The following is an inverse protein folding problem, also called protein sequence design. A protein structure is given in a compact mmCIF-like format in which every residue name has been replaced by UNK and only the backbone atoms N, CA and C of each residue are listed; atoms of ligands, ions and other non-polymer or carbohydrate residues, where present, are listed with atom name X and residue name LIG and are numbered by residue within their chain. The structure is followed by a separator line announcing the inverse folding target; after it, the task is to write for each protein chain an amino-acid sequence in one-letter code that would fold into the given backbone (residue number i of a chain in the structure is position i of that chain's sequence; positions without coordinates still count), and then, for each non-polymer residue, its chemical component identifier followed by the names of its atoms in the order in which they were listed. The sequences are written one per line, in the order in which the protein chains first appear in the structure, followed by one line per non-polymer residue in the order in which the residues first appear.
data_IF_848926906717
#
_entry.id   IF_848926906717
#
_cell.length_a   1.000
_cell.length_b   1.000
_cell.length_c   1.000
_cell.angle_alpha   90.00
_cell.angle_beta   90.00
_cell.angle_gamma   90.00
#
_symmetry.space_group_name_H-M   'P 1'
#
loop_
_entity.id
_entity.type
_entity.pdbx_description
1 polymer ?
#
# COMPACT_ATOMS: atom_id res chain seq x y z
N UNK A 1 29.59 53.10 16.39
CA UNK A 1 29.72 52.21 15.14
C UNK A 1 29.66 50.95 15.77
N UNK A 2 28.30 50.38 15.23
CA UNK A 2 28.47 48.99 14.32
C UNK A 2 29.42 48.03 14.47
N UNK A 3 29.54 46.62 14.86
CA UNK A 3 28.11 45.85 14.41
C UNK A 3 28.07 44.89 15.49
N UNK A 4 26.54 43.85 14.99
CA UNK A 4 26.11 43.14 15.61
C UNK A 4 26.56 41.54 14.22
N UNK A 5 26.55 40.89 14.58
CA UNK A 5 26.67 39.83 13.71
C UNK A 5 25.73 38.61 14.58
N UNK A 6 24.72 38.82 14.09
CA UNK A 6 22.94 37.65 13.71
C UNK A 6 23.75 36.79 12.88
N UNK A 7 24.21 35.43 13.24
CA UNK A 7 24.75 34.23 12.22
C UNK A 7 23.14 33.11 12.24
N UNK A 8 22.11 33.51 11.79
CA UNK A 8 20.95 32.85 11.11
C UNK A 8 21.58 31.41 10.65
N UNK A 9 21.40 30.39 10.74
CA UNK A 9 21.49 29.30 10.47
C UNK A 9 20.34 28.59 9.95
N UNK A 10 19.87 28.57 8.89
CA UNK A 10 18.42 28.49 8.32
C UNK A 10 18.87 26.46 8.28
N UNK A 11 18.34 26.06 8.84
CA UNK A 11 18.44 24.35 8.49
C UNK A 11 16.99 24.27 7.70
N UNK A 12 17.50 24.49 6.61
CA UNK A 12 16.45 23.95 5.71
C UNK A 12 16.13 22.29 5.78
N UNK A 13 14.96 21.87 6.71
CA UNK A 13 14.30 20.39 6.50
C UNK A 13 13.52 20.68 5.15
N UNK A 14 14.32 19.59 4.39
CA UNK A 14 13.84 19.67 3.26
C UNK A 14 12.50 18.39 3.17
N UNK A 15 11.59 18.67 3.15
CA UNK A 15 10.41 17.74 3.51
C UNK A 15 10.32 17.05 2.24
N UNK A 16 10.83 15.59 2.32
CA UNK A 16 10.61 14.60 0.87
C UNK A 16 9.38 14.65 1.00
N UNK A 17 8.82 15.28 -0.43
CA UNK A 17 7.20 14.64 -0.73
C UNK A 17 7.41 13.15 -0.66
N UNK A 18 6.20 12.49 -0.27
CA UNK A 18 6.23 10.82 -0.47
C UNK A 18 5.00 10.48 -1.81
N UNK A 19 5.38 9.46 -1.97
CA UNK A 19 4.21 9.14 -3.44
C UNK A 19 2.99 8.71 -3.36
N UNK A 20 2.65 8.20 -2.11
CA UNK A 20 1.64 8.42 -1.37
C UNK A 20 1.61 8.54 0.26
N UNK A 21 0.07 8.89 0.33
CA UNK A 21 0.40 9.11 1.66
C UNK A 21 -0.09 8.25 3.16
N UNK A 22 0.67 8.05 3.89
CA UNK A 22 0.56 6.90 5.37
C UNK A 22 -1.05 6.36 5.18
N UNK A 23 -1.10 5.34 5.63
CA UNK A 23 -2.00 4.65 6.08
C UNK A 23 -3.61 5.25 6.65
N UNK A 24 -2.65 5.99 7.42
CA UNK A 24 -3.40 6.94 8.15
C UNK A 24 -4.47 7.61 7.69
N UNK A 25 -3.61 7.81 6.59
CA UNK A 25 -4.72 9.31 5.30
C UNK A 25 -5.61 8.56 4.43
N UNK A 26 -5.41 7.38 4.53
CA UNK A 26 -6.65 6.61 4.11
C UNK A 26 -8.26 6.58 5.21
N UNK A 27 -7.75 6.21 6.01
CA UNK A 27 -9.21 6.36 7.27
C UNK A 27 -9.71 8.09 7.73
N UNK A 28 -8.82 9.00 7.23
CA UNK A 28 -9.41 10.52 7.52
C UNK A 28 -9.48 10.88 6.17
N UNK A 29 -9.70 10.35 5.08
CA UNK A 29 -10.53 10.16 4.06
C UNK A 29 -12.06 10.36 4.23
N UNK A 30 -12.55 9.25 5.47
CA UNK A 30 -13.95 9.17 5.74
C UNK A 30 -14.15 10.21 6.47
N UNK A 31 -16.07 10.39 6.17
CA UNK A 31 -16.42 10.75 7.27
C UNK A 31 -16.84 10.40 8.91
N UNK A 32 -15.84 9.84 9.55
CA UNK A 32 -15.24 8.92 11.05
C UNK A 32 -16.64 9.54 11.96
N UNK A 33 -17.79 10.48 11.48
CA UNK A 33 -18.87 11.12 12.88
C UNK A 33 -20.08 10.12 12.26
N UNK A 34 -19.86 9.59 11.40
CA UNK A 34 -21.69 8.35 10.97
C UNK A 34 -22.12 7.74 11.45
N UNK A 35 -22.46 6.70 11.71
CA UNK A 35 -23.09 5.47 12.25
C UNK A 35 -22.76 4.25 11.52
N UNK A 36 -22.73 3.43 12.39
CA UNK A 36 -22.37 2.06 11.39
C UNK A 36 -23.13 1.54 10.41
N UNK A 37 -22.56 1.22 9.56
CA UNK A 37 -23.17 0.01 8.21
C UNK A 37 -24.50 -0.16 8.48
N UNK A 38 -25.73 -0.09 7.72
CA UNK A 38 -27.19 -0.35 8.33
C UNK A 38 -26.83 -2.24 8.43
N UNK A 39 -25.89 -2.86 7.14
CA UNK A 39 -26.21 -4.58 7.47
C UNK A 39 -24.73 -5.35 7.96
N UNK A 40 -24.14 -4.46 9.11
CA UNK A 40 -23.06 -5.17 9.82
C UNK A 40 -22.83 -6.36 10.36
N UNK A 41 -24.39 -6.73 11.25
CA UNK A 41 -24.43 -7.86 11.88
C UNK A 41 -25.31 -8.95 10.92
N UNK A 42 -25.53 -8.66 9.24
CA UNK A 42 -26.03 -9.70 8.36
C UNK A 42 -24.84 -9.93 7.49
N UNK A 43 -23.92 -9.28 7.40
CA UNK A 43 -23.35 -9.42 6.09
C UNK A 43 -21.72 -9.46 6.56
N UNK A 44 -20.70 -9.81 5.82
CA UNK A 44 -19.22 -10.54 6.00
C UNK A 44 -18.60 -9.10 5.94
N UNK A 45 -17.38 -9.01 6.96
CA UNK A 45 -16.41 -7.60 7.14
C UNK A 45 -14.93 -8.57 6.83
N UNK A 46 -14.36 -7.36 6.36
CA UNK A 46 -12.81 -8.07 5.92
C UNK A 46 -12.12 -6.84 7.24
N UNK A 47 -10.93 -7.08 7.83
CA UNK A 47 -10.22 -6.60 9.06
C UNK A 47 -9.07 -5.81 8.57
N UNK A 48 -8.77 -4.52 8.70
CA UNK A 48 -7.10 -4.05 7.90
C UNK A 48 -6.91 -3.75 9.72
N UNK A 49 -5.42 -3.97 9.85
CA UNK A 49 -4.83 -3.64 11.26
C UNK A 49 -4.12 -2.96 11.16
N UNK A 50 -3.17 -2.37 11.75
CA UNK A 50 -1.93 -1.92 11.90
C UNK A 50 -0.44 -3.17 12.95
N UNK A 51 0.26 -3.41 11.81
CA UNK A 51 1.01 -4.45 12.00
C UNK A 51 2.07 -4.14 13.21
N UNK A 52 1.56 -3.58 14.46
CA UNK A 52 1.82 -3.63 15.44
C UNK A 52 0.87 -4.04 17.13
N UNK A 53 -0.10 -4.48 15.90
CA UNK A 53 -1.44 -5.58 16.90
C UNK A 53 -0.76 -7.10 17.04
N UNK A 54 -0.78 -7.07 18.34
CA UNK A 54 -0.20 -8.99 18.64
C UNK A 54 -1.29 -10.36 18.34
N UNK A 55 -1.04 -10.97 18.59
CA UNK A 55 -1.72 -12.26 17.79
C UNK A 55 -3.29 -12.38 19.33
N UNK A 56 -2.90 -11.93 20.72
CA UNK A 56 -3.41 -11.78 21.43
C UNK A 56 -4.30 -10.71 21.47
N UNK A 57 -4.06 -9.71 21.26
CA UNK A 57 -5.29 -8.45 20.53
C UNK A 57 -6.55 -9.36 19.39
N UNK A 58 -5.58 -9.76 18.12
CA UNK A 58 -6.59 -10.19 17.20
C UNK A 58 -7.64 -11.27 17.34
N UNK A 59 -7.08 -12.29 18.47
CA UNK A 59 -7.92 -12.99 18.70
C UNK A 59 -9.09 -12.74 19.71
N UNK A 60 -8.74 -11.33 21.00
CA UNK A 60 -9.22 -10.48 21.61
C UNK A 60 -10.80 -9.75 20.76
N UNK A 61 -10.24 -9.65 19.79
CA UNK A 61 -10.86 -8.20 18.66
C UNK A 61 -11.73 -9.53 18.31
N UNK A 62 -11.70 -10.64 17.68
CA UNK A 62 -12.29 -11.71 17.11
C UNK A 62 -13.47 -12.53 17.55
N UNK A 63 -12.68 -12.69 18.91
CA UNK A 63 -14.07 -13.26 20.21
C UNK A 63 -15.39 -11.64 20.49
N UNK A 64 -14.83 -10.78 20.30
CA UNK A 64 -15.89 -9.49 20.80
C UNK A 64 -16.46 -9.47 19.40
N UNK A 65 -16.09 -9.75 17.93
CA UNK A 65 -16.59 -9.54 16.85
C UNK A 65 -18.02 -10.65 16.62
N UNK A 66 -17.41 -11.57 17.43
CA UNK A 66 -18.29 -13.14 17.55
C UNK A 66 -19.49 -12.80 18.49
N UNK A 67 -19.33 -12.30 19.60
CA UNK A 67 -20.25 -11.58 20.37
C UNK A 67 -20.92 -10.99 20.11
N UNK A 68 -20.23 -9.83 19.35
CA UNK A 68 -21.32 -8.49 18.72
C UNK A 68 -22.01 -9.07 17.09
N UNK A 69 -21.89 -9.77 16.92
CA UNK A 69 -22.05 -10.51 15.32
C UNK A 69 -21.80 -10.24 14.17
N UNK A 70 -20.50 -9.63 14.35
CA UNK A 70 -19.34 -8.94 13.21
C UNK A 70 -19.10 -10.43 12.68
N UNK A 71 -19.42 -10.38 12.01
CA UNK A 71 -18.52 -11.88 11.09
C UNK A 71 -17.31 -11.47 9.95
N UNK A 72 -16.17 -11.10 10.79
CA UNK A 72 -14.84 -11.03 10.10
C UNK A 72 -14.56 -12.38 9.37
N UNK A 73 -14.15 -12.59 8.15
CA UNK A 73 -13.99 -13.57 7.70
C UNK A 73 -12.41 -13.66 7.27
N UNK A 74 -11.70 -12.62 7.18
CA UNK A 74 -10.19 -12.50 6.99
C UNK A 74 -10.04 -10.80 7.69
N UNK A 75 -8.08 -10.98 7.88
CA UNK A 75 -7.60 -9.99 8.55
C UNK A 75 -6.16 -9.55 7.82
N UNK A 76 -5.53 -8.73 7.51
CA UNK A 76 -5.22 -8.61 6.81
C UNK A 76 -3.90 -6.71 7.57
N UNK A 77 -2.54 -6.64 7.46
CA UNK A 77 -2.24 -5.65 7.55
C UNK A 77 -2.52 -4.51 6.84
N UNK A 78 -3.00 -3.53 7.58
CA UNK A 78 -3.13 -2.25 6.60
C UNK A 78 -2.35 -2.00 5.69
N UNK A 79 -0.91 -1.83 6.14
CA UNK A 79 0.53 -0.94 5.12
C UNK A 79 0.16 -2.17 3.84
N UNK A 80 -0.45 -3.22 3.78
CA UNK A 80 -0.19 -4.56 3.03
C UNK A 80 -1.59 -3.47 1.58
N UNK A 81 -2.98 -3.17 2.30
CA UNK A 81 -3.50 -2.51 1.55
C UNK A 81 -3.19 -1.28 0.81
N UNK A 82 -2.28 -0.10 1.68
CA UNK A 82 -2.23 1.43 0.98
C UNK A 82 -1.08 0.82 0.30
N UNK A 83 -0.17 -0.38 -0.29
CA UNK A 83 1.24 -0.43 -0.41
C UNK A 83 1.13 -0.02 -2.16
N UNK A 84 0.19 0.46 -2.90
CA UNK A 84 0.27 0.69 -3.98
C UNK A 84 -1.21 0.45 -5.16
N UNK A 85 -1.09 0.83 -6.15
CA UNK A 85 -2.42 1.08 -6.84
C UNK A 85 -3.03 -0.17 -7.40
N UNK A 86 -1.78 -1.36 -7.24
CA UNK A 86 -1.70 -2.60 -8.11
C UNK A 86 -2.33 -3.78 -7.15
N UNK A 87 -1.75 -3.15 -5.91
CA UNK A 87 -2.53 -4.17 -4.59
C UNK A 87 -3.90 -3.48 -4.32
N UNK A 88 -3.82 -2.14 -4.11
CA UNK A 88 -5.46 -1.85 -3.92
C UNK A 88 -6.54 -2.24 -4.78
N UNK A 89 -6.62 -2.66 -5.97
CA UNK A 89 -6.68 -3.26 -6.89
C UNK A 89 -7.15 -4.68 -6.22
N UNK A 90 -6.17 -4.86 -6.67
CA UNK A 90 -5.83 -6.54 -5.89
C UNK A 90 -6.95 -7.29 -4.64
N UNK A 91 -6.70 -6.18 -3.50
CA UNK A 91 -7.97 -6.07 -2.60
C UNK A 91 -9.23 -5.57 -2.95
N UNK A 92 -9.75 -5.19 -3.57
CA UNK A 92 -11.06 -4.70 -4.05
C UNK A 92 -11.36 -5.63 -5.02
N UNK A 93 -10.93 -6.69 -6.03
CA UNK A 93 -11.05 -7.99 -6.57
C UNK A 93 -11.51 -8.90 -5.48
N UNK A 94 -10.38 -9.30 -4.54
CA UNK A 94 -10.39 -10.08 -3.93
C UNK A 94 -11.93 -10.38 -2.47
N UNK A 95 -12.10 -9.25 -2.33
CA UNK A 95 -13.26 -8.57 -1.48
C UNK A 95 -14.30 -8.62 -1.91
N UNK A 96 -14.54 -8.23 -3.56
CA UNK A 96 -15.87 -8.45 -4.08
C UNK A 96 -16.02 -9.85 -4.32
N UNK A 97 -15.08 -11.14 -4.15
CA UNK A 97 -15.04 -12.46 -5.02
C UNK A 97 -15.31 -13.27 -3.57
N UNK A 98 -15.00 -12.61 -2.39
CA UNK A 98 -15.54 -13.08 -0.66
C UNK A 98 -17.02 -12.81 -0.34
N UNK A 99 -17.64 -11.57 -1.15
CA UNK A 99 -19.04 -11.25 -0.67
C UNK A 99 -18.82 -10.17 0.67
N UNK A 100 -17.37 -9.69 0.53
CA UNK A 100 -17.35 -8.61 1.80
C UNK A 100 -18.06 -7.52 1.53
N UNK A 101 -19.03 -7.08 2.95
CA UNK A 101 -19.72 -5.67 1.76
C UNK A 101 -19.53 -4.92 3.21
N UNK A 102 -18.02 -4.97 4.50
CA UNK A 102 -18.09 -4.01 5.61
C UNK A 102 -16.29 -4.45 5.55
N UNK A 103 -15.82 -2.81 5.54
CA UNK A 103 -14.66 -2.82 6.12
C UNK A 103 -14.14 -2.24 7.26
N UNK A 104 -13.44 -2.98 8.33
CA UNK A 104 -12.92 -2.14 9.37
C UNK A 104 -11.42 -2.37 9.45
N UNK A 105 -11.16 -1.03 10.53
CA UNK A 105 -10.08 -0.56 10.22
C UNK A 105 -9.70 -0.92 11.85
N UNK A 106 -8.74 -1.33 12.10
CA UNK A 106 -8.03 -1.57 14.14
C UNK A 106 -6.44 -0.82 13.78
N UNK A 107 -6.30 0.34 14.23
CA UNK A 107 -5.54 1.12 14.55
C UNK A 107 -4.67 1.17 15.61
N UNK A 108 -3.58 1.04 15.91
CA UNK A 108 -3.06 1.35 17.14
C UNK A 108 -1.59 1.96 17.12
N UNK A 109 -1.98 3.05 17.98
CA UNK A 109 -0.99 4.09 17.95
C UNK A 109 -0.54 4.76 19.34
N UNK A 110 0.21 6.00 19.77
CA UNK A 110 0.26 6.92 21.11
C UNK A 110 -0.92 6.89 21.50
N UNK A 111 -1.99 7.57 20.58
CA UNK A 111 -3.20 7.49 20.84
C UNK A 111 -3.97 6.55 22.05
N UNK A 112 -3.93 5.24 21.55
CA UNK A 112 -4.52 4.32 21.56
C UNK A 112 -4.82 3.59 20.76
N UNK A 113 -6.20 2.83 21.13
CA UNK A 113 -6.71 2.06 19.95
C UNK A 113 -7.94 2.79 18.96
N UNK A 114 -7.80 2.91 18.30
CA UNK A 114 -8.97 3.42 16.94
C UNK A 114 -9.88 2.22 16.42
N UNK A 115 -10.92 1.87 16.06
CA UNK A 115 -11.88 1.21 15.65
C UNK A 115 -13.01 1.82 14.20
N UNK A 116 -12.91 1.56 13.19
CA UNK A 116 -13.24 2.44 12.23
C UNK A 116 -14.18 1.27 11.48
N UNK A 117 -15.17 1.94 11.36
CA UNK A 117 -16.49 0.80 10.72
C UNK A 117 -16.93 1.38 9.18
N UNK A 118 -17.10 0.84 8.09
CA UNK A 118 -17.74 1.40 6.65
C UNK A 118 -17.93 0.79 6.08
N UNK A 119 -18.74 1.04 5.02
CA UNK A 119 -19.12 0.07 4.36
C UNK A 119 -18.18 -0.33 2.67
N UNK A 120 -18.11 -1.34 2.29
CA UNK A 120 -17.14 -1.74 0.67
C UNK A 120 -17.65 -0.83 -0.21
N UNK A 121 -17.59 -0.31 -1.13
CA UNK A 121 -17.88 0.48 -2.16
C UNK A 121 -18.24 -0.35 -2.98
N UNK A 122 -17.62 -1.83 -3.02
CA UNK A 122 -17.98 -2.38 -4.09
C UNK A 122 -16.93 -2.33 -5.63
N UNK A 123 -15.62 -1.13 -5.15
CA UNK A 123 -15.33 -0.98 -6.40
C UNK A 123 -13.34 -1.32 -5.85
N UNK A 124 -12.57 -0.82 -7.03
CA UNK A 124 -11.32 -1.31 -6.69
C UNK A 124 -10.69 -0.20 -5.83
N UNK A 125 -11.00 0.95 -5.56
CA UNK A 125 -10.95 1.88 -4.93
C UNK A 125 -11.01 1.76 -3.02
N UNK A 126 -12.09 0.57 -2.83
CA UNK A 126 -12.82 0.39 -1.76
C UNK A 126 -13.85 1.06 -0.60
N UNK A 127 -12.79 2.49 -1.35
CA UNK A 127 -13.71 3.84 -0.52
C UNK A 127 -13.93 4.47 -1.11
N UNK A 128 -14.99 5.50 -0.84
CA UNK A 128 -14.95 6.56 -1.30
C UNK A 128 -14.25 8.17 -0.18
N UNK A 129 -13.83 8.88 -0.76
CA UNK A 129 -14.08 10.34 0.29
C UNK A 129 -15.18 10.57 0.81
N UNK A 130 -15.25 11.62 2.17
CA UNK A 130 -15.95 11.37 3.03
C UNK A 130 -17.10 10.62 2.82
N UNK A 131 -16.65 9.72 2.82
CA UNK A 131 -18.01 7.89 2.79
C UNK A 131 -18.47 8.04 4.67
N UNK A 132 -19.45 7.64 4.71
CA UNK A 132 -19.95 7.37 5.91
C UNK A 132 -19.06 6.35 6.61
N UNK A 133 -18.49 6.76 7.99
CA UNK A 133 -17.74 5.76 8.71
C UNK A 133 -17.85 6.05 10.31
N UNK A 134 -17.78 4.79 10.92
CA UNK A 134 -18.55 4.97 12.26
C UNK A 134 -16.46 4.84 13.06
N UNK A 135 -16.40 5.90 13.94
CA UNK A 135 -15.08 5.46 14.28
C UNK A 135 -15.38 5.72 15.94
N UNK A 136 -14.32 5.30 16.64
CA UNK A 136 -14.10 5.01 18.18
C UNK A 136 -12.71 4.80 18.38
N UNK A 137 -12.22 5.64 19.42
CA UNK A 137 -10.78 6.15 20.18
C UNK A 137 -10.76 5.89 21.25
N UNK A 138 -10.05 4.57 22.11
CA UNK A 138 -9.79 4.67 23.56
C UNK A 138 -8.77 4.31 23.64
N UNK A 139 -7.38 4.27 25.08
CA UNK A 139 -6.59 3.82 25.03
C UNK A 139 -6.57 2.21 25.43
N UNK A 140 -7.50 1.61 25.54
CA UNK A 140 -8.02 0.29 26.01
C UNK A 140 -8.68 -0.71 25.09
N UNK A 141 -8.34 -0.94 24.23
CA UNK A 141 -8.62 -1.96 23.05
C UNK A 141 -10.16 -2.70 23.97
N UNK A 142 -9.93 -3.13 24.82
CA UNK A 142 -11.63 -3.60 25.18
C UNK A 142 -12.69 -2.41 25.77
N UNK A 143 -12.37 -1.19 25.72
CA UNK A 143 -13.15 -0.06 25.74
C UNK A 143 -13.11 0.17 24.43
N UNK A 144 -13.24 0.11 23.54
CA UNK A 144 -13.76 -0.08 22.13
C UNK A 144 -14.41 -0.90 21.77
N UNK A 145 -14.11 -2.01 21.93
CA UNK A 145 -14.64 -3.18 21.67
C UNK A 145 -16.02 -3.55 22.10
N UNK A 146 -16.24 -2.84 23.90
CA UNK A 146 -17.33 -2.64 24.47
C UNK A 146 -18.00 -1.41 23.60
N UNK A 147 -18.07 -0.17 23.74
CA UNK A 147 -18.40 0.65 22.78
C UNK A 147 -19.08 0.32 21.33
N UNK A 148 -18.30 -0.34 20.70
CA UNK A 148 -18.78 -1.29 19.75
C UNK A 148 -19.95 -2.11 19.41
N UNK A 149 -19.58 -3.03 20.78
CA UNK A 149 -20.96 -4.12 21.14
C UNK A 149 -21.97 -3.16 21.36
N UNK A 150 -21.91 -2.03 22.36
CA UNK A 150 -23.05 -0.92 22.52
C UNK A 150 -23.75 -0.65 21.60
N UNK A 151 -23.43 -0.06 20.52
CA UNK A 151 -23.49 0.69 19.55
C UNK A 151 -24.26 -0.05 19.01
N UNK A 152 -23.83 -1.95 18.33
CA UNK A 152 -24.04 -2.78 17.24
C UNK A 152 -25.51 -3.05 17.78
N UNK A 153 -25.38 -3.45 18.98
CA UNK A 153 -26.56 -3.96 19.80
C UNK A 153 -27.96 -3.12 20.04
N UNK A 154 -27.73 -1.49 19.59
CA UNK A 154 -28.72 -0.91 20.07
C UNK A 154 -28.97 -0.25 18.40
N UNK A 155 -28.45 -0.75 17.52
CA UNK A 155 -28.74 -0.04 16.03
C UNK A 155 -29.42 -1.37 15.39
N UNK A 156 -28.92 -2.47 15.41
CA UNK A 156 -28.93 -3.89 14.57
C UNK A 156 -29.18 -5.11 15.20
N UNK A 157 -30.10 -5.37 14.69
CA UNK A 157 -30.34 -7.46 15.18
C UNK A 157 -29.26 -8.23 14.71
N UNK A 158 -28.79 -9.03 15.44
CA UNK A 158 -27.58 -10.21 14.83
C UNK A 158 -28.35 -10.87 14.09
N UNK A 159 -27.39 -11.82 13.15
CA UNK A 159 -28.12 -12.36 11.82
C UNK A 159 -27.46 -13.22 11.42
N UNK A 160 -25.77 -12.45 11.63
CA UNK A 160 -24.29 -13.82 11.95
C UNK A 160 -24.52 -14.62 12.69
N UNK A 161 -24.61 -16.24 12.67
CA UNK A 161 -25.52 -17.16 13.67
C UNK A 161 -23.37 -18.12 13.97
N UNK A 162 -23.01 -17.98 12.04
CA UNK A 162 -21.78 -19.04 12.02
C UNK A 162 -20.35 -18.31 11.95
N UNK A 163 -20.39 -17.42 13.21
CA UNK A 163 -18.74 -16.47 13.11
C UNK A 163 -17.66 -17.15 13.27
N UNK A 164 -16.35 -17.40 12.68
CA UNK A 164 -15.33 -18.07 13.38
C UNK A 164 -14.75 -17.78 14.68
N UNK A 165 -14.25 -18.36 15.29
CA UNK A 165 -13.85 -18.35 16.90
C UNK A 165 -11.91 -17.50 16.68
N UNK A 166 -11.11 -17.38 15.52
CA UNK A 166 -10.15 -16.87 15.11
C UNK A 166 -10.29 -16.05 14.17
N UNK A 167 -8.81 -15.16 14.26
CA UNK A 167 -8.69 -14.83 13.13
C UNK A 167 -8.26 -14.98 12.07
N UNK A 168 -8.67 -14.95 10.76
CA UNK A 168 -8.37 -15.68 9.53
C UNK A 168 -6.82 -15.08 8.96
N UNK A 169 -5.74 -15.13 9.25
CA UNK A 169 -4.68 -14.22 8.74
C UNK A 169 -4.01 -15.24 7.56
N UNK A 170 -4.61 -16.30 6.92
CA UNK A 170 -3.38 -17.09 6.16
C UNK A 170 -4.18 -16.57 4.47
N UNK A 171 -4.05 -15.46 4.75
CA UNK A 171 -5.23 -15.09 3.51
C UNK A 171 -4.13 -14.50 2.12
N UNK A 172 -3.81 -14.95 1.38
CA UNK A 172 -2.85 -14.14 0.44
C UNK A 172 -3.33 -13.14 -0.53
N UNK A 173 -2.87 -12.25 -1.13
CA UNK A 173 -3.15 -11.22 -2.26
C UNK A 173 -2.08 -11.43 -3.13
N UNK A 174 -2.72 -12.01 -4.02
CA UNK A 174 -1.84 -11.73 -5.35
C UNK A 174 -2.14 -10.72 -6.59
N UNK A 175 -1.58 -9.64 -6.27
CA UNK A 175 -1.43 -8.16 -7.55
C UNK A 175 -1.24 -8.69 -8.84
N UNK A 176 -0.59 -9.60 -8.85
CA UNK A 176 0.57 -10.18 -9.99
C UNK A 176 -0.47 -11.07 -11.26
N UNK A 177 -1.16 -10.35 -11.91
CA UNK A 177 -2.52 -11.59 -12.43
C UNK A 177 -1.78 -11.81 -13.90
N UNK A 178 -0.34 -11.50 -14.52
CA UNK A 178 0.29 -12.18 -15.74
C UNK A 178 1.74 -13.16 -14.56
N UNK A 179 2.97 -13.13 -15.95
CA UNK A 179 3.80 -13.92 -14.79
C UNK A 179 4.72 -13.09 -13.97
N UNK A 180 5.47 -13.45 -12.31
CA UNK A 180 6.78 -12.91 -12.26
C UNK A 180 7.80 -13.06 -12.85
N UNK A 181 8.55 -12.05 -13.50
CA UNK A 181 9.80 -12.28 -14.39
C UNK A 181 11.14 -11.56 -13.70
N UNK A 182 11.70 -12.29 -13.05
CA UNK A 182 13.57 -11.56 -12.04
C UNK A 182 14.33 -11.46 -13.56
N UNK A 183 13.55 -10.72 -14.23
CA UNK A 183 14.42 -9.60 -15.58
C UNK A 183 14.06 -8.68 -16.13
N UNK A 184 14.36 -7.66 -16.51
CA UNK A 184 13.94 -6.80 -17.13
C UNK A 184 13.51 -6.69 -18.90
N UNK A 185 12.29 -6.15 -19.72
CA UNK A 185 11.65 -6.92 -20.98
C UNK A 185 12.42 -6.46 -21.77
N UNK A 186 13.30 -6.86 -22.57
CA UNK A 186 13.88 -6.79 -23.64
C UNK A 186 13.00 -5.91 -24.48
N UNK A 187 11.86 -6.11 -24.92
CA UNK A 187 10.67 -5.16 -25.39
C UNK A 187 10.58 -3.83 -25.00
N UNK A 188 11.09 -3.09 -24.21
CA UNK A 188 11.11 -2.04 -23.72
C UNK A 188 11.74 -1.51 -24.77
N UNK A 189 12.81 -1.35 -25.29
CA UNK A 189 13.60 -1.33 -26.73
C UNK A 189 12.72 -0.85 -27.46
N UNK A 190 11.73 -1.70 -28.07
CA UNK A 190 10.89 -1.24 -28.84
C UNK A 190 9.53 -0.28 -28.65
N UNK A 191 8.88 -1.14 -27.46
CA UNK A 191 8.18 -0.66 -27.35
C UNK A 191 8.02 0.06 -26.08
N UNK A 192 7.19 1.50 -26.08
CA UNK A 192 7.04 2.84 -25.30
C UNK A 192 6.40 2.22 -24.11
N UNK A 193 7.58 3.18 -22.79
CA UNK A 193 6.70 2.88 -21.07
C UNK A 193 5.77 4.44 -20.77
N UNK A 194 4.88 3.77 -20.31
CA UNK A 194 4.32 5.04 -19.71
C UNK A 194 4.46 5.32 -18.27
N UNK A 195 4.99 6.37 -17.94
CA UNK A 195 5.13 6.99 -16.49
C UNK A 195 4.35 7.52 -16.03
N UNK A 196 3.48 7.11 -14.60
CA UNK A 196 2.29 8.07 -14.22
C UNK A 196 2.90 8.80 -13.50
N UNK A 197 2.05 10.20 -13.66
CA UNK A 197 2.22 11.57 -12.89
C UNK A 197 1.46 11.08 -11.51
N UNK A 198 2.24 11.62 -10.51
CA UNK A 198 1.40 11.29 -9.24
C UNK A 198 0.41 13.13 -8.81
N UNK A 199 0.72 14.17 -9.71
CA UNK A 199 -0.21 14.74 -9.65
C UNK A 199 0.53 16.00 -8.62
N UNK A 200 1.66 15.66 -7.76
CA UNK A 200 2.10 16.63 -7.01
C UNK A 200 3.11 17.37 -8.27
N UNK A 201 3.44 18.77 -8.20
CA UNK A 201 4.05 19.25 -9.33
C UNK A 201 5.56 19.36 -8.48
N UNK A 202 6.12 19.21 -7.66
CA UNK A 202 7.39 18.89 -7.65
C UNK A 202 7.81 17.38 -7.16
N UNK A 203 7.02 16.29 -6.92
CA UNK A 203 7.29 15.13 -7.67
C UNK A 203 7.22 15.04 -8.84
N UNK A 204 6.54 15.45 -9.68
CA UNK A 204 6.33 14.96 -11.16
C UNK A 204 7.49 16.18 -12.08
N UNK A 205 7.71 17.02 -11.48
CA UNK A 205 9.14 17.78 -11.93
C UNK A 205 10.59 16.87 -11.75
N UNK A 206 10.48 16.31 -10.56
CA UNK A 206 11.62 15.37 -9.73
C UNK A 206 11.55 14.24 -10.66
N UNK A 207 10.23 13.83 -10.97
CA UNK A 207 9.93 12.20 -12.08
C UNK A 207 10.59 13.15 -13.31
N UNK A 208 10.26 13.61 -13.72
CA UNK A 208 10.80 13.49 -15.66
C UNK A 208 12.14 14.15 -15.13
N UNK A 209 12.86 14.89 -14.16
CA UNK A 209 14.43 15.19 -14.15
C UNK A 209 14.95 13.53 -14.19
N UNK A 210 14.70 12.73 -13.44
CA UNK A 210 15.07 11.62 -12.95
C UNK A 210 15.17 10.48 -14.62
N UNK A 211 14.09 10.44 -14.90
CA UNK A 211 14.16 9.96 -16.65
C UNK A 211 14.54 10.68 -17.60
N UNK A 212 14.52 11.63 -17.85
CA UNK A 212 15.44 12.51 -18.72
C UNK A 212 16.96 12.31 -18.77
N UNK A 213 17.38 12.37 -17.24
CA UNK A 213 18.93 11.94 -17.25
C UNK A 213 19.13 10.26 -16.92
N UNK A 214 18.28 9.35 -16.90
CA UNK A 214 18.49 7.86 -16.59
C UNK A 214 17.70 7.16 -17.75
N UNK A 215 16.72 7.35 -18.24
CA UNK A 215 15.97 6.18 -19.12
C UNK A 215 16.33 6.72 -20.26
N UNK A 216 17.25 5.63 -21.34
CA UNK A 216 17.27 6.00 -22.21
C UNK A 216 16.31 5.59 -23.37
N UNK A 217 15.34 5.08 -23.42
CA UNK A 217 14.20 4.23 -24.31
C UNK A 217 13.24 5.19 -24.07
N UNK A 218 12.24 4.52 -25.59
CA UNK A 218 11.35 5.89 -25.59
C UNK A 218 10.03 5.30 -24.34
N UNK A 219 9.75 6.25 -23.31
CA UNK A 219 8.51 6.95 -22.51
C UNK A 219 8.00 8.04 -22.73
N UNK A 220 6.90 7.68 -21.94
CA UNK A 220 5.98 8.98 -22.03
C UNK A 220 5.42 9.43 -20.39
N UNK A 221 5.39 10.53 -19.86
CA UNK A 221 4.71 11.32 -18.98
C UNK A 221 3.49 11.02 -19.05
N UNK A 222 2.40 10.21 -18.49
CA UNK A 222 0.85 9.95 -18.43
C UNK A 222 0.35 10.80 -17.20
N UNK A 223 -0.84 11.25 -17.44
CA UNK A 223 -1.66 12.49 -16.20
C UNK A 223 -2.06 11.44 -15.29
N UNK A 224 -2.22 11.75 -14.09
CA UNK A 224 -3.01 11.29 -13.47
C UNK A 224 -4.06 10.01 -13.40
N UNK A 225 -3.63 9.13 -12.43
CA UNK A 225 -5.23 8.34 -12.67
C UNK A 225 -5.71 7.65 -14.36
N UNK A 226 -4.66 8.09 -15.06
CA UNK A 226 -5.21 7.37 -16.23
C UNK A 226 -5.10 5.69 -16.23
N UNK A 227 -6.46 5.16 -17.11
CA UNK A 227 -6.35 3.92 -17.08
C UNK A 227 -5.61 2.96 -17.63
N UNK A 228 -4.90 1.71 -17.47
CA UNK A 228 -4.87 0.97 -18.53
C UNK A 228 -4.89 0.81 -19.75
N UNK A 229 -6.21 0.61 -19.93
CA UNK A 229 -7.12 0.71 -21.10
C UNK A 229 -7.31 1.93 -22.02
N UNK A 230 -6.54 3.43 -21.38
CA UNK A 230 -6.50 4.10 -22.26
C UNK A 230 -4.84 4.31 -22.39
N UNK A 231 -4.21 4.23 -21.79
CA UNK A 231 -2.85 4.14 -22.50
C UNK A 231 -2.32 2.89 -23.20
N UNK A 232 -3.08 1.54 -23.31
CA UNK A 232 -3.15 1.35 -24.53
C UNK A 232 -3.61 1.91 -25.77
N UNK A 233 -4.63 2.33 -25.40
CA UNK A 233 -5.17 3.34 -26.85
C UNK A 233 -4.22 4.42 -27.43
N UNK A 234 -3.36 4.71 -26.30
CA UNK A 234 -1.67 5.82 -26.61
C UNK A 234 -1.03 5.13 -27.21
N UNK A 235 -1.03 3.91 -27.35
CA UNK A 235 -0.03 3.19 -27.67
C UNK A 235 1.28 2.54 -27.25
N UNK A 236 0.99 2.86 -25.41
CA UNK A 236 1.82 2.36 -24.46
C UNK A 236 1.39 1.14 -24.01
N UNK A 237 2.77 0.37 -24.15
CA UNK A 237 2.49 -1.51 -23.68
C UNK A 237 3.09 -1.35 -22.64
N UNK A 238 3.63 -0.77 -21.63
CA UNK A 238 4.65 -0.80 -20.36
C UNK A 238 3.36 0.21 -19.58
N UNK A 239 4.18 -0.08 -18.42
CA UNK A 239 3.56 0.86 -17.31
C UNK A 239 4.79 0.96 -16.20
N UNK A 240 5.07 1.98 -15.68
CA UNK A 240 5.98 2.06 -14.33
C UNK A 240 5.38 1.98 -13.19
N UNK A 241 5.23 1.22 -12.41
CA UNK A 241 4.62 0.38 -11.13
C UNK A 241 5.16 0.94 -9.87
N UNK A 242 5.15 1.06 -8.97
CA UNK A 242 5.76 0.33 -7.61
C UNK A 242 4.59 -0.20 -6.20
N UNK A 243 5.38 0.12 -5.02
CA UNK A 243 5.19 -0.57 -4.06
C UNK A 243 5.61 -0.06 -3.56
N UNK A 244 5.38 0.88 -2.09
CA UNK A 244 5.70 1.56 -0.44
C UNK A 244 5.19 0.78 0.61
N UNK A 245 5.72 -0.01 1.15
CA UNK A 245 4.99 -1.09 2.45
C UNK A 245 6.30 -1.43 3.09
N UNK A 246 6.10 -2.32 4.28
CA UNK A 246 7.37 -2.57 4.55
C UNK A 246 8.03 -3.72 4.01
N UNK A 247 9.33 -3.59 4.42
CA UNK A 247 10.02 -4.51 3.11
C UNK A 247 9.74 -6.09 2.92
N UNK A 248 9.15 -6.86 4.22
CA UNK A 248 8.98 -8.12 4.22
C UNK A 248 7.96 -7.91 3.93
N UNK A 249 6.74 -7.03 3.68
CA UNK A 249 5.10 -6.91 2.72
C UNK A 249 5.19 -7.04 1.79
N UNK A 250 6.65 -5.77 1.45
CA UNK A 250 6.84 -5.88 -0.27
C UNK A 250 7.43 -7.39 -1.17
N UNK A 251 8.23 -7.57 -0.12
CA UNK A 251 8.59 -9.07 -0.80
C UNK A 251 7.31 -9.98 -0.69
N UNK A 252 6.68 -10.30 0.08
CA UNK A 252 5.66 -10.99 0.33
C UNK A 252 4.48 -10.99 -0.98
N UNK A 253 4.16 -9.92 -1.12
CA UNK A 253 3.41 -9.13 -2.23
C UNK A 253 3.44 -9.31 -3.96
N UNK A 254 4.84 -9.07 -3.43
CA UNK A 254 5.75 -9.27 -5.30
C UNK A 254 6.20 -10.25 -5.05
N UNK A 255 5.47 -11.53 -4.72
CA UNK A 255 5.79 -12.92 -4.61
C UNK A 255 7.10 -13.62 -4.77
N UNK A 256 8.10 -12.84 -3.57
CA UNK A 256 9.12 -13.22 -3.54
C UNK A 256 9.24 -14.53 -2.27
N UNK A 257 10.43 -15.04 -2.54
CA UNK A 257 10.69 -16.17 -1.22
C UNK A 257 10.91 -15.93 -0.34
N UNK A 258 9.68 -16.08 0.76
CA UNK A 258 9.78 -16.06 2.49
C UNK A 258 10.50 -16.98 3.20
N UNK A 259 11.20 -18.02 2.87
CA UNK A 259 11.37 -18.85 3.53
C UNK A 259 12.76 -19.19 4.00
N UNK A 260 13.39 -17.87 3.38
CA UNK A 260 14.33 -17.34 4.86
C UNK A 260 14.13 -15.94 5.52
N UNK A 261 13.81 -16.61 6.72
CA UNK A 261 13.50 -15.31 7.60
C UNK A 261 15.08 -14.02 7.80
N UNK A 262 14.84 -13.16 7.17
CA UNK A 262 15.69 -11.80 6.79
C UNK A 262 15.38 -10.78 7.89
N UNK A 263 16.02 -10.42 8.65
CA UNK A 263 16.34 -9.70 10.03
C UNK A 263 16.59 -7.88 8.96
N UNK A 264 17.23 -8.21 8.03
CA UNK A 264 17.48 -6.93 6.65
C UNK A 264 17.58 -7.62 5.01
N UNK A 265 17.05 -6.73 4.83
CA UNK A 265 17.28 -6.97 3.34
C UNK A 265 17.93 -6.59 2.57
N UNK A 266 18.78 -6.98 1.46
CA UNK A 266 19.67 -6.83 1.09
C UNK A 266 19.62 -5.93 0.01
N UNK A 267 19.66 -4.49 -0.12
CA UNK A 267 19.56 -4.00 -1.83
C UNK A 267 20.27 -3.32 -2.49
N UNK A 268 20.17 -3.61 -3.70
CA UNK A 268 21.35 -3.45 -4.91
C UNK A 268 20.89 -1.64 -5.08
N UNK A 269 22.04 -0.93 -4.78
CA UNK A 269 21.95 0.15 -4.96
C UNK A 269 23.23 0.72 -6.34
N UNK A 270 23.00 1.86 -6.27
CA UNK A 270 24.06 2.98 -7.52
C UNK A 270 24.41 3.91 -7.06
N UNK A 271 25.18 4.22 -5.80
CA UNK A 271 25.43 5.27 -5.55
C UNK A 271 27.15 5.89 -6.64
N UNK A 272 26.97 7.10 -6.76
CA UNK A 272 27.56 7.41 -8.09
C UNK A 272 28.04 6.58 -9.56
N UNK A 273 27.22 5.63 -9.47
CA UNK A 273 26.94 4.98 -10.91
C UNK A 273 27.58 3.38 -10.38
N UNK A 274 28.39 3.27 -9.11
CA UNK A 274 29.19 1.87 -8.87
C UNK A 274 28.30 0.72 -8.13
N UNK A 275 27.78 -0.51 -8.18
CA UNK A 275 26.60 -1.30 -7.99
C UNK A 275 27.65 -1.41 -6.43
N UNK A 276 27.09 -1.30 -5.28
CA UNK A 276 27.04 -1.62 -3.71
C UNK A 276 25.69 -2.42 -3.23
N UNK A 277 26.07 -2.87 -2.35
CA UNK A 277 24.61 -3.41 -1.52
C UNK A 277 24.53 -3.16 -0.14
N UNK A 278 23.34 -2.28 -0.13
CA UNK A 278 22.44 -1.36 1.08
C UNK A 278 21.85 -2.57 2.00
N UNK A 279 21.84 -2.38 3.27
CA UNK A 279 21.28 -3.31 4.07
C UNK A 279 20.02 -2.16 4.89
N UNK A 280 18.89 -2.96 4.69
CA UNK A 280 18.19 -2.12 5.19
C UNK A 280 16.78 -3.06 6.12
N UNK A 281 16.66 -2.43 7.42
CA UNK A 281 15.75 -3.17 7.94
C UNK A 281 14.46 -4.05 7.34
N UNK A 282 14.23 -5.22 7.19
CA UNK A 282 13.23 -5.79 6.77
C UNK A 282 11.67 -5.14 7.11
N UNK A 283 11.22 -4.72 8.43
CA UNK A 283 10.18 -4.22 8.90
C UNK A 283 10.25 -2.50 8.55
N UNK A 284 11.74 -1.89 7.66
CA UNK A 284 11.15 -0.44 7.22
C UNK A 284 10.25 -0.41 6.03
N UNK A 285 9.75 0.47 5.99
CA UNK A 285 8.69 1.03 4.67
C UNK A 285 10.16 1.29 3.72
N UNK A 286 9.70 0.65 2.34
CA UNK A 286 10.74 0.58 1.13
C UNK A 286 9.77 1.16 0.10
N UNK A 287 10.34 1.89 -0.93
CA UNK A 287 10.04 2.00 -2.13
C UNK A 287 10.35 0.54 -3.09
N UNK A 288 9.73 0.19 -4.02
CA UNK A 288 9.90 -0.94 -5.03
C UNK A 288 9.55 -0.61 -6.47
N UNK A 289 9.94 -0.28 -7.39
CA UNK A 289 9.92 -0.31 -8.57
C UNK A 289 9.76 -1.12 -9.62
N UNK A 290 9.15 -1.34 -10.58
CA UNK A 290 9.01 -2.46 -11.18
C UNK A 290 8.18 -2.34 -12.60
N UNK A 291 8.55 -3.14 -13.99
CA UNK A 291 7.57 -2.53 -14.58
C UNK A 291 6.37 -3.51 -15.24
N UNK A 292 5.27 -3.04 -15.84
CA UNK A 292 4.68 -4.34 -16.14
C UNK A 292 3.79 -3.86 -17.37
N UNK A 293 3.97 -5.44 -18.11
CA UNK A 293 3.13 -5.65 -19.77
C UNK A 293 1.40 -5.02 -19.17
N UNK A 294 1.21 -3.60 -19.87
CA UNK A 294 -0.05 -4.12 -19.79
C UNK A 294 -1.43 -4.81 -20.33
N UNK A 295 -0.97 -5.65 -21.55
CA UNK A 295 -2.08 -6.62 -22.22
C UNK A 295 -1.80 -7.79 -21.19
N UNK A 296 -0.78 -8.34 -20.75
CA UNK A 296 -0.34 -9.66 -20.16
C UNK A 296 -0.57 -9.98 -18.96
N UNK A 297 -0.59 -8.67 -18.33
CA UNK A 297 -0.14 -8.32 -16.47
C UNK A 297 1.55 -9.08 -16.18
N UNK A 298 1.80 -9.21 -17.09
CA UNK A 298 3.14 -9.80 -16.71
C UNK A 298 4.35 -8.59 -15.84
N UNK A 299 4.99 -9.05 -15.32
CA UNK A 299 5.67 -7.90 -13.97
C UNK A 299 6.93 -8.56 -14.37
N UNK A 300 8.31 -7.20 -14.60
CA UNK A 300 9.67 -7.13 -14.73
C UNK A 300 10.20 -6.79 -13.21
N UNK A 301 11.07 -7.33 -12.84
CA UNK A 301 11.37 -6.70 -11.51
C UNK A 301 12.82 -6.10 -11.72
N UNK A 302 13.65 -7.15 -12.41
CA UNK A 302 14.76 -6.69 -12.39
C UNK A 302 15.29 -8.14 -12.01
N UNK A 303 16.82 -8.74 -12.11
CA UNK A 303 17.48 -9.62 -11.32
C UNK A 303 18.19 -9.58 -10.06
N UNK A 304 17.44 -7.95 -9.38
CA UNK A 304 18.18 -7.95 -7.86
C UNK A 304 17.26 -6.87 -7.49
N UNK A 305 16.70 -7.24 -6.01
CA UNK A 305 16.47 -6.54 -5.37
C UNK A 305 17.16 -5.25 -4.97
N UNK A 306 15.80 -3.68 -5.15
CA UNK A 306 16.69 -2.82 -5.42
C UNK A 306 16.18 -1.77 -4.89
N UNK A 307 15.19 -1.68 -4.02
CA UNK A 307 14.31 -1.27 -3.25
C UNK A 307 14.98 0.20 -2.26
N UNK A 308 14.41 1.42 -1.65
CA UNK A 308 15.08 1.75 -1.20
C UNK A 308 14.49 2.72 -0.01
N UNK A 309 14.52 3.74 1.03
CA UNK A 309 13.84 4.07 2.01
C UNK A 309 13.29 5.73 1.42
N UNK A 310 13.61 6.46 -0.11
CA UNK A 310 13.43 7.19 -0.83
C UNK A 310 12.88 6.53 -1.90
N UNK A 311 11.53 7.50 -2.64
CA UNK A 311 11.13 7.00 -3.97
C UNK A 311 11.95 7.04 -5.49
N UNK A 312 12.77 8.38 -5.26
CA UNK A 312 13.64 8.82 -5.76
C UNK A 312 14.86 8.07 -6.41
N UNK A 313 15.54 7.54 -4.88
CA UNK A 313 16.38 6.21 -4.75
C UNK A 313 16.34 5.30 -5.60
N UNK A 314 15.07 4.61 -4.89
CA UNK A 314 14.20 3.18 -5.27
C UNK A 314 14.33 3.35 -6.73
N UNK A 315 13.83 4.55 -7.34
CA UNK A 315 14.28 4.37 -8.79
C UNK A 315 14.95 4.68 -9.83
N UNK A 316 15.96 5.31 -9.18
CA UNK A 316 17.51 5.81 -9.78
C UNK A 316 18.00 3.95 -9.70
N UNK A 317 18.06 3.17 -8.85
CA UNK A 317 18.62 2.17 -8.65
C UNK A 317 17.75 0.83 -9.54
N UNK A 318 16.20 0.72 -9.74
CA UNK A 318 15.99 0.16 -10.61
C UNK A 318 16.00 0.67 -12.39
N UNK A 319 16.01 1.78 -12.39
CA UNK A 319 16.63 2.30 -14.17
C UNK A 319 17.78 2.05 -14.48
N UNK A 320 18.90 2.15 -13.30
CA UNK A 320 20.43 1.69 -13.54
C UNK A 320 20.87 0.37 -13.44
N UNK A 321 19.96 -0.34 -12.72
CA UNK A 321 20.06 -1.92 -12.92
C UNK A 321 19.41 -2.33 -14.34
N UNK A 322 18.44 -1.45 -14.51
CA UNK A 322 17.87 -1.83 -16.09
C UNK A 322 18.85 -1.84 -17.60
N UNK A 323 19.67 -0.35 -17.26
CA UNK A 323 20.71 0.28 -17.93
C UNK A 323 21.71 -1.13 -17.98
N UNK A 324 22.29 -1.41 -16.90
CA UNK A 324 23.25 -2.11 -16.77
C UNK A 324 23.14 -3.68 -16.90
N UNK A 325 21.89 -4.57 -17.03
CA UNK A 325 21.25 -5.51 -17.02
C UNK A 325 20.80 -5.68 -19.13
N UNK A 326 20.32 -4.75 -19.00
CA UNK A 326 19.93 -4.48 -20.60
C UNK A 326 21.48 -4.09 -21.65
N UNK A 327 22.28 -3.79 -20.87
CA UNK A 327 23.84 -2.89 -21.77
C UNK A 327 23.07 -2.01 -22.46
N UNK A 328 23.10 -0.82 -21.75
CA UNK A 328 22.12 0.28 -22.49
C UNK A 328 23.06 1.61 -22.19
#
# INVERSE_FOLDING_TARGET
MKFLVFLAAFLSHTAIAQLLPDGKAWIEQLNLNAGLPENLLSTRSAVFYTCNLTDKELETIQQSFQRTGIDAVSYFELDKLTAGKDITKAFGNYLLKREIANLVFVENDEGGYRISITAFNGKENLIEPAQAAWSYVNRLLAESLKELYRTSSSQQRKQNLLINDVPELDMTINPILGKRNEFFALDLKVDPLAVPKTGDEAIDRRLQEIFEANYPLKYKLTEPGTTERDLRKQGLLYVLCYVHTRGVAAKELLGYDLSKSESALVSVTYPADQQQLKNIPSDTPVYKFYFKHIDSGNVFFGTKWDADLTWDQALLNQLRGMKAELRL
#
